data_IF_742746966069
#
_entry.id   IF_742746966069
#
_cell.length_a   1.000
_cell.length_b   1.000
_cell.length_c   1.000
_cell.angle_alpha   90.00
_cell.angle_beta   90.00
_cell.angle_gamma   90.00
#
_symmetry.space_group_name_H-M   'P 1'
#
loop_
_entity.id
_entity.type
_entity.pdbx_description
1 polymer ?
#
# COMPACT_ATOMS: atom_id res chain seq x y z
N UNK A 1 -37.12 -86.37 39.39
CA UNK A 1 -37.84 -85.90 38.17
C UNK A 1 -36.92 -84.77 37.50
N UNK A 2 -37.27 -84.65 36.01
CA UNK A 2 -36.49 -84.23 35.35
C UNK A 2 -36.98 -82.64 34.73
N UNK A 3 -36.69 -81.46 35.12
CA UNK A 3 -37.24 -80.60 34.33
C UNK A 3 -35.98 -79.92 33.37
N UNK A 4 -36.09 -79.80 32.22
CA UNK A 4 -35.46 -79.63 31.14
C UNK A 4 -35.69 -77.94 30.75
N UNK A 5 -34.51 -77.01 30.94
CA UNK A 5 -34.94 -75.73 30.15
C UNK A 5 -33.94 -75.54 29.08
N UNK A 6 -35.09 -75.08 27.91
CA UNK A 6 -34.61 -74.73 26.46
C UNK A 6 -34.07 -73.32 27.14
N UNK A 7 -32.76 -73.51 26.38
CA UNK A 7 -31.43 -72.11 26.10
C UNK A 7 -32.18 -71.38 24.62
N UNK A 8 -32.62 -70.33 24.78
CA UNK A 8 -32.84 -69.74 23.37
C UNK A 8 -31.66 -68.78 23.26
N UNK A 9 -31.44 -69.01 21.88
CA UNK A 9 -30.08 -68.20 21.53
C UNK A 9 -30.63 -67.26 20.58
N UNK A 10 -30.40 -66.20 21.02
CA UNK A 10 -30.31 -64.89 20.61
C UNK A 10 -29.05 -64.13 19.58
N UNK A 11 -29.65 -64.55 17.91
CA UNK A 11 -28.46 -63.63 17.20
C UNK A 11 -28.72 -62.20 17.42
N UNK A 12 -27.54 -62.22 17.81
CA UNK A 12 -27.04 -60.03 17.95
C UNK A 12 -26.07 -60.40 16.17
N UNK A 13 -26.88 -59.50 15.42
CA UNK A 13 -26.43 -59.19 14.37
C UNK A 13 -26.23 -57.86 14.39
N UNK A 14 -24.48 -57.77 14.58
CA UNK A 14 -23.93 -55.87 14.61
C UNK A 14 -23.63 -55.60 13.57
N UNK A 15 -24.91 -54.82 13.20
CA UNK A 15 -24.82 -53.33 11.86
C UNK A 15 -23.27 -52.83 11.94
N UNK A 16 -22.25 -52.97 11.11
CA UNK A 16 -21.16 -52.40 11.22
C UNK A 16 -21.59 -51.09 9.92
N UNK A 17 -22.01 -50.25 11.01
CA UNK A 17 -21.87 -49.07 10.18
C UNK A 17 -20.85 -48.25 10.12
N UNK A 18 -20.42 -48.15 8.93
CA UNK A 18 -19.05 -47.79 8.02
C UNK A 18 -19.48 -46.23 7.48
N UNK A 19 -18.74 -45.18 8.83
CA UNK A 19 -18.37 -43.85 8.27
C UNK A 19 -17.19 -43.88 7.09
N UNK A 20 -17.56 -43.54 6.33
CA UNK A 20 -16.89 -42.79 5.47
C UNK A 20 -16.54 -41.42 5.97
N UNK A 21 -15.12 -41.33 6.18
CA UNK A 21 -14.91 -39.89 6.22
C UNK A 21 -14.66 -39.70 4.96
N UNK A 22 -15.42 -38.57 4.38
CA UNK A 22 -15.36 -37.35 3.35
C UNK A 22 -14.38 -36.53 3.80
N UNK A 23 -12.86 -36.92 3.75
CA UNK A 23 -12.00 -35.73 3.60
C UNK A 23 -12.62 -34.83 2.09
N UNK A 24 -13.38 -33.36 2.41
CA UNK A 24 -13.24 -31.97 1.94
C UNK A 24 -12.29 -31.79 2.08
N UNK A 25 -11.16 -31.80 1.16
CA UNK A 25 -9.89 -31.55 0.95
C UNK A 25 -10.47 -30.27 0.10
N UNK A 26 -10.41 -28.97 1.08
CA UNK A 26 -10.83 -27.80 0.66
C UNK A 26 -9.67 -26.77 -0.25
N UNK A 27 -9.95 -27.23 -1.35
CA UNK A 27 -8.93 -26.63 -2.05
C UNK A 27 -8.57 -24.85 -1.68
N UNK A 28 -7.45 -24.80 -1.12
CA UNK A 28 -7.09 -23.54 -0.46
C UNK A 28 -7.10 -22.43 -1.96
N UNK A 29 -8.39 -21.83 -2.37
CA UNK A 29 -7.74 -20.95 -3.35
C UNK A 29 -6.87 -20.06 -3.39
N UNK A 30 -5.74 -20.09 -4.26
CA UNK A 30 -5.36 -18.92 -4.15
C UNK A 30 -5.77 -17.56 -4.62
N UNK A 31 -5.05 -16.73 -4.00
CA UNK A 31 -5.53 -15.16 -4.69
C UNK A 31 -4.78 -15.12 -6.35
N UNK A 32 -4.47 -15.71 -6.92
CA UNK A 32 -4.22 -16.28 -8.12
C UNK A 32 -4.81 -16.34 -8.65
N UNK A 33 -6.19 -17.90 -7.92
CA UNK A 33 -7.67 -17.98 -8.87
C UNK A 33 -8.59 -16.73 -8.47
N UNK A 34 -8.43 -16.01 -7.55
CA UNK A 34 -9.63 -14.84 -7.54
C UNK A 34 -9.31 -14.15 -8.34
N UNK A 35 -8.22 -13.40 -9.29
CA UNK A 35 -7.82 -12.42 -9.86
C UNK A 35 -8.26 -13.03 -11.48
N UNK A 36 -9.66 -13.29 -11.71
CA UNK A 36 -9.90 -14.19 -13.04
C UNK A 36 -9.00 -13.81 -14.41
N UNK A 37 -8.10 -12.62 -13.91
CA UNK A 37 -7.16 -12.08 -15.03
C UNK A 37 -6.18 -11.44 -14.43
N UNK A 38 -5.45 -12.01 -13.99
CA UNK A 38 -3.68 -10.90 -13.00
C UNK A 38 -3.76 -9.63 -14.30
N UNK A 39 -3.63 -8.59 -13.43
CA UNK A 39 -3.27 -7.17 -14.59
C UNK A 39 -1.85 -7.75 -15.28
N UNK A 40 -2.28 -6.50 -16.32
CA UNK A 40 -0.69 -6.66 -17.38
C UNK A 40 0.60 -5.67 -16.48
N UNK A 41 1.60 -6.45 -16.58
CA UNK A 41 2.71 -6.30 -15.72
C UNK A 41 3.06 -4.45 -16.52
N UNK A 42 3.51 -3.52 -15.57
CA UNK A 42 4.03 -2.12 -15.69
C UNK A 42 5.35 -1.73 -15.62
N UNK A 43 5.92 -0.66 -16.61
CA UNK A 43 7.45 -0.17 -16.20
C UNK A 43 6.79 0.88 -15.34
N UNK A 44 7.50 0.59 -14.42
CA UNK A 44 7.42 1.39 -13.10
C UNK A 44 8.81 2.34 -12.76
N UNK A 45 8.70 3.97 -12.64
CA UNK A 45 9.71 4.41 -12.74
C UNK A 45 9.73 5.02 -10.62
N UNK A 46 10.58 5.41 -9.90
CA UNK A 46 10.20 6.08 -8.85
C UNK A 46 11.10 6.50 -8.02
N UNK A 47 10.13 8.05 -8.06
CA UNK A 47 11.56 9.08 -7.17
C UNK A 47 10.75 9.79 -5.99
N UNK A 48 11.69 10.06 -5.23
CA UNK A 48 11.41 10.72 -3.75
C UNK A 48 12.17 10.05 -2.69
N UNK A 49 11.65 10.84 -1.41
CA UNK A 49 12.40 10.92 -0.27
C UNK A 49 12.31 9.41 0.36
N UNK A 50 13.01 9.54 1.78
CA UNK A 50 13.02 7.79 2.52
C UNK A 50 11.67 7.24 3.15
N UNK A 51 10.53 8.32 2.92
CA UNK A 51 9.18 7.54 3.29
C UNK A 51 8.57 6.94 2.20
N UNK A 52 9.39 6.86 0.79
CA UNK A 52 9.13 6.30 -0.14
C UNK A 52 9.52 5.59 -0.71
N UNK A 53 11.14 5.39 -0.63
CA UNK A 53 12.29 4.58 -1.74
C UNK A 53 12.43 3.17 -1.19
N UNK A 54 11.63 2.60 0.18
CA UNK A 54 11.57 1.25 0.65
C UNK A 54 10.35 0.64 -0.53
N UNK A 55 9.60 1.60 -0.48
CA UNK A 55 8.36 0.79 -2.09
C UNK A 55 8.69 0.19 -3.20
N UNK A 56 9.53 0.46 -4.22
CA UNK A 56 9.96 -0.07 -5.18
C UNK A 56 10.22 -1.65 -5.60
N UNK A 57 11.15 -2.15 -4.56
CA UNK A 57 11.77 -3.27 -4.34
C UNK A 57 10.62 -4.17 -4.02
N UNK A 58 9.90 -3.98 -2.73
CA UNK A 58 8.98 -4.36 -1.91
C UNK A 58 7.48 -4.77 -3.14
N UNK A 59 7.30 -4.06 -3.80
CA UNK A 59 6.22 -3.71 -4.65
C UNK A 59 6.66 -4.83 -5.85
N UNK A 60 7.93 -4.78 -6.49
CA UNK A 60 8.45 -5.93 -7.09
C UNK A 60 8.41 -7.54 -6.82
N UNK A 61 8.83 -7.33 -5.21
CA UNK A 61 8.53 -8.72 -4.39
C UNK A 61 7.13 -9.18 -4.52
N UNK A 62 5.98 -8.53 -4.59
CA UNK A 62 4.83 -8.46 -4.49
C UNK A 62 4.10 -9.02 -5.71
N UNK A 63 4.23 -8.25 -6.48
CA UNK A 63 4.10 -8.61 -7.90
C UNK A 63 4.73 -9.87 -8.48
N UNK A 64 5.85 -10.10 -8.75
CA UNK A 64 6.13 -11.81 -8.45
C UNK A 64 5.48 -12.33 -7.71
N UNK A 65 4.90 -12.77 -6.36
CA UNK A 65 4.32 -13.29 -5.35
C UNK A 65 3.09 -13.52 -6.33
N UNK A 66 2.35 -12.58 -7.32
CA UNK A 66 0.68 -12.77 -7.27
C UNK A 66 0.82 -12.84 -8.92
N UNK A 67 1.99 -13.46 -9.32
CA UNK A 67 2.15 -13.67 -10.85
C UNK A 67 1.51 -12.68 -11.87
N UNK A 68 2.26 -11.39 -11.70
CA UNK A 68 2.52 -10.44 -12.49
C UNK A 68 3.11 -9.96 -13.29
N UNK A 69 2.88 -10.89 -14.77
CA UNK A 69 3.89 -11.11 -15.34
C UNK A 69 3.97 -9.49 -16.32
N UNK A 70 5.60 -9.15 -16.51
CA UNK A 70 6.05 -8.23 -17.65
C UNK A 70 6.29 -6.93 -16.26
N UNK A 71 5.87 -7.01 -15.04
CA UNK A 71 6.19 -5.79 -14.32
C UNK A 71 8.07 -5.38 -14.85
N UNK A 72 8.47 -3.97 -14.62
CA UNK A 72 10.23 -3.90 -14.82
C UNK A 72 9.51 -2.26 -13.86
N UNK A 73 10.78 -2.53 -13.23
CA UNK A 73 11.25 -1.92 -12.33
C UNK A 73 12.26 -1.23 -13.34
N UNK A 74 11.58 0.21 -13.48
CA UNK A 74 12.73 0.83 -14.79
C UNK A 74 13.67 1.79 -14.31
N UNK A 75 13.40 2.47 -13.08
CA UNK A 75 14.71 2.55 -12.01
C UNK A 75 13.88 3.46 -10.71
N UNK A 76 15.02 4.20 -10.31
CA UNK A 76 14.99 4.96 -9.26
C UNK A 76 15.88 6.21 -8.75
N UNK A 77 15.03 7.36 -8.43
CA UNK A 77 16.06 8.21 -8.06
C UNK A 77 15.55 8.45 -6.44
N UNK A 78 16.32 8.47 -5.64
CA UNK A 78 16.01 8.71 -3.75
C UNK A 78 17.46 9.76 -3.76
N UNK A 79 16.28 10.62 -3.05
CA UNK A 79 17.37 12.05 -2.10
C UNK A 79 16.30 12.35 -0.69
N UNK A 80 17.63 11.60 0.34
CA UNK A 80 16.73 11.93 1.49
C UNK A 80 16.08 13.19 1.67
N UNK A 81 15.19 13.09 2.27
CA UNK A 81 13.74 14.25 3.33
C UNK A 81 13.72 15.34 1.46
N UNK A 82 13.95 15.10 0.41
CA UNK A 82 13.79 15.66 -0.56
C UNK A 82 12.34 16.19 -0.96
N UNK A 83 11.83 17.50 -1.57
CA UNK A 83 11.01 17.76 -2.14
C UNK A 83 11.24 17.64 -3.59
N UNK A 84 9.64 16.95 -4.85
CA UNK A 84 9.84 16.86 -5.90
C UNK A 84 10.70 17.64 -6.74
N UNK A 85 10.64 19.03 -6.62
CA UNK A 85 11.35 20.30 -7.17
C UNK A 85 12.93 19.55 -7.53
N UNK A 86 13.24 19.61 -5.81
CA UNK A 86 14.83 19.06 -5.81
C UNK A 86 15.71 17.84 -6.88
N UNK A 87 14.27 16.91 -7.05
CA UNK A 87 14.55 15.89 -8.15
C UNK A 87 14.82 16.25 -9.53
N UNK A 88 13.51 17.14 -9.77
CA UNK A 88 13.71 17.90 -11.16
C UNK A 88 15.24 18.49 -11.25
N UNK A 89 15.63 19.75 -10.67
CA UNK A 89 16.62 20.29 -9.97
C UNK A 89 18.13 19.82 -10.35
N UNK A 90 17.82 18.56 -10.72
CA UNK A 90 19.38 17.83 -10.33
C UNK A 90 19.97 18.06 -11.71
N UNK A 91 21.22 18.25 -12.48
CA UNK A 91 22.24 18.63 -13.33
C UNK A 91 21.44 17.18 -14.62
N UNK A 92 21.03 17.18 -15.99
CA UNK A 92 20.31 16.28 -16.57
C UNK A 92 21.28 15.17 -16.36
N UNK A 93 22.37 14.70 -16.84
CA UNK A 93 23.10 13.81 -16.57
C UNK A 93 23.26 13.01 -15.27
N UNK A 94 22.81 13.74 -13.99
CA UNK A 94 22.62 12.95 -13.06
C UNK A 94 20.91 12.38 -12.59
N UNK A 95 20.35 13.38 -13.81
CA UNK A 95 18.52 13.23 -13.80
C UNK A 95 18.43 12.14 -13.94
N UNK A 96 18.42 10.84 -13.40
CA UNK A 96 17.60 9.43 -14.27
C UNK A 96 16.02 9.01 -14.59
N UNK A 97 15.26 10.52 -13.54
CA UNK A 97 14.27 10.81 -13.91
C UNK A 97 13.56 11.21 -15.00
N UNK A 98 14.62 12.62 -15.47
CA UNK A 98 14.42 12.64 -16.47
C UNK A 98 14.63 12.16 -17.79
N UNK A 99 15.84 11.17 -17.70
CA UNK A 99 16.23 10.20 -18.47
C UNK A 99 14.72 9.24 -18.97
N UNK A 100 14.43 8.55 -17.91
CA UNK A 100 13.82 7.68 -17.89
C UNK A 100 12.09 8.12 -18.89
N UNK A 101 11.60 9.38 -18.08
CA UNK A 101 10.16 9.82 -18.91
C UNK A 101 10.56 10.44 -20.42
N UNK A 102 11.61 11.28 -20.68
CA UNK A 102 12.16 11.27 -21.76
C UNK A 102 11.93 10.36 -22.91
N UNK A 103 12.23 8.95 -22.27
CA UNK A 103 12.55 7.65 -23.41
C UNK A 103 11.69 7.36 -23.79
N UNK A 104 9.58 8.05 -23.36
CA UNK A 104 8.76 7.21 -23.34
C UNK A 104 8.48 6.16 -22.89
N UNK A 105 9.43 5.38 -22.16
CA UNK A 105 9.32 3.78 -22.17
C UNK A 105 8.53 3.71 -20.41
N UNK A 106 7.73 4.66 -19.73
CA UNK A 106 7.75 4.79 -18.42
C UNK A 106 6.01 4.60 -18.42
N UNK A 107 5.47 3.64 -17.87
CA UNK A 107 3.91 3.55 -18.15
C UNK A 107 3.15 3.97 -16.70
N UNK A 108 4.20 4.13 -15.46
CA UNK A 108 4.04 4.88 -13.84
C UNK A 108 5.08 5.42 -13.35
N UNK A 109 4.96 6.76 -13.58
CA UNK A 109 5.90 7.33 -12.69
C UNK A 109 5.68 7.94 -11.22
N UNK A 110 6.08 7.31 -10.39
CA UNK A 110 5.69 7.74 -8.76
C UNK A 110 6.58 9.08 -8.14
N UNK A 111 5.94 9.87 -7.52
CA UNK A 111 6.44 11.05 -6.90
C UNK A 111 6.49 10.96 -5.15
N UNK A 112 6.88 11.19 -4.43
CA UNK A 112 6.95 11.29 -2.78
C UNK A 112 6.43 13.13 -2.35
N UNK A 113 5.49 13.82 -2.41
CA UNK A 113 5.47 15.18 -2.07
C UNK A 113 5.72 15.14 -0.57
N UNK A 114 6.29 16.25 -0.68
CA UNK A 114 6.70 16.88 0.61
C UNK A 114 6.12 17.74 1.19
N UNK A 115 6.26 18.54 2.08
CA UNK A 115 5.29 19.50 2.92
C UNK A 115 4.89 21.09 2.24
N UNK A 116 5.74 20.85 1.19
CA UNK A 116 5.54 22.23 0.12
C UNK A 116 4.92 21.88 -1.60
N UNK A 117 3.82 22.56 -1.01
CA UNK A 117 2.84 21.78 -2.02
C UNK A 117 1.97 23.59 -2.40
N UNK A 118 1.98 23.66 -3.52
CA UNK A 118 2.19 23.31 -5.04
C UNK A 118 3.71 23.14 -5.05
N UNK A 119 3.96 22.23 -5.24
CA UNK A 119 5.72 21.85 -6.38
C UNK A 119 5.99 21.58 -7.37
N UNK A 120 6.68 22.51 -8.00
CA UNK A 120 6.90 22.91 -9.44
C UNK A 120 7.90 21.57 -9.97
N UNK A 121 8.13 20.86 -9.45
CA UNK A 121 9.00 19.50 -9.54
C UNK A 121 7.73 18.67 -10.25
N UNK A 122 6.44 18.55 -9.47
CA UNK A 122 5.18 18.01 -9.77
C UNK A 122 5.02 18.10 -11.10
N UNK A 123 4.25 19.48 -11.47
CA UNK A 123 4.55 20.08 -12.30
C UNK A 123 5.47 19.84 -13.96
N UNK A 124 6.47 19.79 -13.46
CA UNK A 124 7.51 19.49 -14.54
C UNK A 124 7.80 18.22 -15.23
N UNK A 125 7.42 17.26 -13.85
CA UNK A 125 7.89 15.62 -14.74
C UNK A 125 6.25 15.50 -14.97
N UNK A 126 5.32 15.86 -14.39
CA UNK A 126 4.30 15.90 -15.62
C UNK A 126 4.15 16.14 -16.92
N UNK A 127 4.54 17.68 -17.45
CA UNK A 127 4.77 18.18 -18.76
C UNK A 127 5.58 17.51 -19.57
N UNK A 128 7.13 17.19 -18.94
CA UNK A 128 7.52 16.10 -19.25
C UNK A 128 7.17 14.72 -19.94
N UNK A 129 6.47 14.17 -18.95
CA UNK A 129 6.82 12.57 -18.96
C UNK A 129 4.80 12.48 -19.83
N UNK A 130 3.86 13.58 -20.08
CA UNK A 130 3.21 13.07 -20.65
C UNK A 130 3.47 13.76 -22.50
N UNK A 131 4.71 14.72 -22.37
CA UNK A 131 4.78 14.98 -23.61
C UNK A 131 5.21 13.58 -24.59
N UNK A 132 6.11 12.84 -23.64
CA UNK A 132 6.91 11.75 -24.33
C UNK A 132 6.17 10.54 -24.20
N UNK A 133 4.95 10.17 -23.32
CA UNK A 133 4.12 9.19 -23.42
C UNK A 133 2.43 9.75 -23.00
N UNK A 134 1.85 10.44 -23.72
CA UNK A 134 0.33 10.55 -23.60
C UNK A 134 -0.40 9.49 -22.77
N UNK A 135 0.05 8.13 -22.63
CA UNK A 135 -0.53 7.39 -21.78
C UNK A 135 0.29 6.95 -20.08
N UNK A 136 0.78 7.65 -20.06
CA UNK A 136 1.55 7.49 -18.57
C UNK A 136 0.79 8.27 -17.53
N UNK A 137 0.79 7.54 -16.16
CA UNK A 137 -0.24 8.00 -15.04
C UNK A 137 1.20 8.23 -13.77
N UNK A 138 0.86 9.33 -13.53
CA UNK A 138 2.05 9.90 -12.37
C UNK A 138 0.90 9.73 -10.84
N UNK A 139 1.32 9.39 -10.24
CA UNK A 139 1.60 8.97 -8.58
C UNK A 139 1.91 9.51 -7.60
N UNK A 140 1.41 10.59 -7.32
CA UNK A 140 2.09 11.47 -5.75
C UNK A 140 1.39 10.58 -4.71
N UNK A 141 2.39 9.88 -4.23
CA UNK A 141 2.73 9.30 -2.51
C UNK A 141 2.56 11.05 -1.66
N UNK A 142 0.98 11.11 -0.67
CA UNK A 142 0.27 11.32 0.24
C UNK A 142 0.94 11.04 1.52
N UNK A 143 2.05 11.08 1.77
CA UNK A 143 2.91 10.51 3.34
C UNK A 143 2.18 10.99 4.52
N UNK A 144 2.61 10.46 5.38
CA UNK A 144 2.49 11.46 7.03
C UNK A 144 3.25 12.05 7.04
N UNK A 145 3.10 12.81 8.42
CA UNK A 145 4.08 14.22 8.69
C UNK A 145 5.64 13.62 9.32
N UNK A 146 6.68 14.40 8.98
CA UNK A 146 8.04 13.75 9.64
C UNK A 146 7.84 14.46 10.88
N UNK A 147 8.35 14.15 11.89
CA UNK A 147 8.19 14.56 12.86
C UNK A 147 6.57 14.58 13.70
N UNK A 148 6.19 14.02 13.45
CA UNK A 148 4.37 14.35 13.59
C UNK A 148 3.81 15.21 13.70
N UNK A 149 4.64 16.69 12.97
CA UNK A 149 4.21 18.02 12.69
C UNK A 149 4.24 18.84 11.34
N UNK A 150 3.31 19.74 10.81
CA UNK A 150 3.35 20.79 9.92
C UNK A 150 4.28 21.59 9.95
N UNK A 151 5.01 21.99 11.03
CA UNK A 151 6.19 22.49 11.45
C UNK A 151 7.30 22.76 12.07
N UNK A 152 8.52 22.50 11.73
CA UNK A 152 9.95 21.88 12.68
C UNK A 152 9.71 22.97 14.42
N UNK A 153 9.04 23.83 14.40
CA UNK A 153 8.76 24.70 15.93
C UNK A 153 8.80 23.73 16.72
N UNK A 154 7.62 23.05 16.43
CA UNK A 154 7.06 21.41 17.64
C UNK A 154 7.26 20.07 17.17
N UNK A 155 8.47 20.15 16.54
CA UNK A 155 8.75 18.53 16.20
C UNK A 155 8.78 18.29 17.57
N UNK A 156 8.31 16.79 17.29
CA UNK A 156 8.85 15.31 18.45
C UNK A 156 10.29 15.26 18.63
N UNK A 157 11.20 15.47 19.81
CA UNK A 157 12.42 15.10 19.54
C UNK A 157 12.97 13.46 20.08
N UNK A 158 11.49 12.84 21.14
CA UNK A 158 12.34 11.37 21.12
C UNK A 158 11.15 10.60 20.29
N UNK A 159 10.97 9.37 19.69
CA UNK A 159 10.07 8.65 19.04
C UNK A 159 9.45 8.51 20.57
N UNK A 160 9.32 7.86 21.56
CA UNK A 160 8.60 7.99 22.21
C UNK A 160 7.04 9.21 22.67
N UNK A 161 7.54 10.17 22.22
CA UNK A 161 6.76 11.17 22.10
C UNK A 161 5.19 11.32 21.19
N UNK A 162 5.32 10.24 20.02
CA UNK A 162 4.53 9.83 19.33
C UNK A 162 3.30 9.37 20.25
N UNK A 163 3.47 8.93 21.01
CA UNK A 163 2.23 8.37 21.96
C UNK A 163 1.66 8.84 22.56
N UNK A 164 1.83 10.26 22.64
CA UNK A 164 1.25 11.56 23.35
C UNK A 164 0.17 12.26 21.93
N UNK A 165 0.86 11.84 20.82
CA UNK A 165 -0.22 12.79 19.79
C UNK A 165 -1.45 12.27 19.46
N UNK A 166 -2.48 13.49 19.36
CA UNK A 166 -3.82 13.02 18.82
C UNK A 166 -4.30 12.81 17.30
N UNK A 167 -4.66 11.70 17.04
CA UNK A 167 -4.83 11.65 15.50
C UNK A 167 -5.71 12.12 15.04
N UNK A 168 -6.43 13.05 15.78
CA UNK A 168 -7.33 13.93 14.92
C UNK A 168 -6.79 15.22 14.51
N UNK A 169 -5.86 15.84 15.62
CA UNK A 169 -4.89 17.25 14.96
C UNK A 169 -4.06 16.67 13.59
N UNK A 170 -3.33 15.35 14.16
CA UNK A 170 -2.48 14.74 12.78
C UNK A 170 -3.38 14.94 11.44
N UNK A 171 -4.44 14.20 11.87
CA UNK A 171 -5.66 13.58 10.43
C UNK A 171 -5.74 15.04 9.56
N UNK A 172 -6.45 16.03 10.79
CA UNK A 172 -6.67 17.61 10.71
C UNK A 172 -5.54 17.93 9.93
N UNK A 173 -4.32 18.46 9.67
CA UNK A 173 -3.15 18.95 9.39
C UNK A 173 -2.92 18.29 7.94
N UNK A 174 -3.01 16.47 8.13
CA UNK A 174 -2.77 15.95 6.51
C UNK A 174 -3.79 16.15 6.14
N UNK A 175 -5.13 16.65 5.95
CA UNK A 175 -6.17 16.96 5.33
C UNK A 175 -6.00 18.15 4.65
N UNK A 176 -5.89 19.74 5.60
CA UNK A 176 -5.42 20.76 4.81
C UNK A 176 -4.03 20.58 3.75
N UNK A 177 -3.00 20.16 4.20
CA UNK A 177 -2.22 19.92 3.43
C UNK A 177 -2.71 18.90 1.62
N UNK A 178 -3.38 17.84 2.17
CA UNK A 178 -3.62 17.42 1.00
C UNK A 178 -4.68 17.69 0.17
N UNK A 179 -5.66 18.80 0.61
CA UNK A 179 -6.37 19.59 -0.18
C UNK A 179 -5.52 20.09 -1.22
N UNK A 180 -4.44 20.82 -1.06
CA UNK A 180 -3.20 21.76 -1.65
C UNK A 180 -2.76 20.92 -2.49
N UNK A 181 -2.42 19.75 -2.52
CA UNK A 181 -1.77 18.55 -3.47
C UNK A 181 -2.99 18.24 -4.51
N UNK A 182 -4.46 18.15 -3.94
CA UNK A 182 -5.39 17.57 -4.57
C UNK A 182 -5.93 18.89 -5.84
N UNK A 183 -5.66 20.16 -5.27
CA UNK A 183 -5.89 21.41 -6.43
C UNK A 183 -4.68 21.49 -7.11
N UNK A 184 -3.43 21.12 -7.15
CA UNK A 184 -2.35 20.83 -7.61
C UNK A 184 -2.75 19.93 -9.09
N UNK A 185 -3.33 18.60 -8.53
CA UNK A 185 -3.42 17.52 -9.32
C UNK A 185 -4.78 17.77 -10.15
N UNK A 186 -5.62 18.36 -9.87
CA UNK A 186 -6.41 18.39 -10.62
C UNK A 186 -6.48 20.02 -11.56
N UNK A 187 -5.63 20.77 -11.74
CA UNK A 187 -5.27 21.61 -12.06
C UNK A 187 -4.30 21.48 -13.20
N UNK A 188 -3.57 20.63 -13.11
CA UNK A 188 -2.02 19.71 -14.02
C UNK A 188 -3.47 18.62 -15.13
N UNK A 189 -4.31 17.78 -14.33
CA UNK A 189 -5.62 16.93 -15.01
C UNK A 189 -6.20 17.62 -16.13
N UNK A 190 -6.97 19.23 -15.56
CA UNK A 190 -7.68 19.91 -16.35
C UNK A 190 -6.30 20.53 -17.82
N UNK A 191 -5.77 21.07 -17.19
CA UNK A 191 -4.55 21.67 -18.32
C UNK A 191 -4.21 20.35 -19.63
N UNK A 192 -3.93 19.28 -18.98
CA UNK A 192 -3.95 18.04 -20.01
C UNK A 192 -5.28 17.47 -20.91
N UNK A 193 -6.33 17.68 -20.21
CA UNK A 193 -8.16 17.52 -20.56
C UNK A 193 -7.92 15.96 -20.34
N UNK A 194 -7.04 15.11 -19.27
CA UNK A 194 -7.02 13.97 -18.91
C UNK A 194 -6.64 13.72 -17.42
N UNK A 195 -7.60 12.58 -16.82
CA UNK A 195 -6.95 11.80 -15.23
C UNK A 195 -5.41 11.44 -15.75
N UNK A 196 -4.47 12.30 -15.21
CA UNK A 196 -2.58 11.93 -15.59
C UNK A 196 -2.22 11.61 -14.24
N UNK A 197 -2.60 12.94 -13.43
CA UNK A 197 -2.13 12.87 -11.99
C UNK A 197 -2.67 12.46 -10.99
N UNK A 198 -2.29 11.43 -10.33
CA UNK A 198 -3.23 10.73 -9.19
C UNK A 198 -2.37 10.81 -7.59
N UNK A 199 -3.44 10.89 -6.88
CA UNK A 199 -2.54 10.84 -5.47
C UNK A 199 -2.79 9.15 -4.62
N UNK A 200 -1.79 8.95 -3.62
CA UNK A 200 -1.76 7.71 -2.84
C UNK A 200 -1.87 8.50 -1.61
N UNK A 201 -2.70 7.90 -0.90
CA UNK A 201 -3.21 8.66 0.47
C UNK A 201 -2.29 7.80 1.41
N UNK A 202 -1.02 7.79 1.31
CA UNK A 202 -0.77 6.46 2.39
C UNK A 202 -0.95 7.06 3.20
N UNK A 203 -0.60 8.38 3.76
CA UNK A 203 -0.58 9.43 5.35
C UNK A 203 -1.75 9.29 6.06
N UNK A 204 -3.57 8.61 5.44
CA UNK A 204 -4.26 8.54 5.67
C UNK A 204 -4.50 7.03 5.94
N UNK A 205 -3.95 6.37 5.55
CA UNK A 205 -4.06 5.20 5.30
C UNK A 205 -3.02 4.75 6.99
N UNK A 206 -1.65 5.23 7.38
CA UNK A 206 -1.25 5.36 8.61
C UNK A 206 -1.76 6.25 9.71
N UNK A 207 -2.66 7.02 9.60
CA UNK A 207 -3.53 7.37 10.33
C UNK A 207 -4.32 6.46 10.99
N UNK A 208 -5.07 5.77 9.85
CA UNK A 208 -6.22 4.92 10.13
C UNK A 208 -5.21 3.64 11.20
N UNK A 209 -4.51 3.08 10.96
CA UNK A 209 -3.08 2.12 11.42
C UNK A 209 -2.97 2.42 12.99
N UNK A 210 -2.37 3.87 12.82
CA UNK A 210 -2.26 4.12 14.50
C UNK A 210 -3.74 4.33 15.33
N UNK A 211 -4.94 4.97 14.91
CA UNK A 211 -6.00 4.79 15.15
C UNK A 211 -6.98 3.59 16.01
N UNK A 212 -6.24 2.40 14.72
CA UNK A 212 -6.28 1.04 15.54
C UNK A 212 -5.14 0.45 16.58
N UNK A 213 -4.01 1.10 16.19
CA UNK A 213 -3.46 0.50 17.32
C UNK A 213 -3.38 1.39 18.91
N UNK A 214 -4.24 2.59 19.00
CA UNK A 214 -4.96 3.45 20.04
C UNK A 214 -5.70 2.55 20.51
N UNK A 215 -6.80 1.88 20.31
CA UNK A 215 -7.71 0.99 19.73
C UNK A 215 -7.79 -0.42 20.57
N UNK A 216 -6.55 -0.70 20.70
CA UNK A 216 -6.27 -2.06 20.84
C UNK A 216 -6.32 -3.18 19.81
N UNK A 217 -6.84 -2.33 18.88
CA UNK A 217 -7.22 -3.12 17.54
C UNK A 217 -6.52 -3.90 16.62
N UNK A 218 -4.95 -3.35 16.94
CA UNK A 218 -4.16 -4.02 15.99
C UNK A 218 -3.14 -4.89 16.82
N UNK A 219 -3.24 -6.11 16.95
CA UNK A 219 -2.76 -7.09 17.74
C UNK A 219 -0.79 -7.08 17.43
N UNK A 220 -0.19 -7.12 18.61
CA UNK A 220 0.80 -7.26 18.47
C UNK A 220 2.06 -5.65 18.62
N UNK A 221 0.93 -4.76 18.47
CA UNK A 221 1.60 -3.51 18.64
C UNK A 221 0.49 -2.83 19.79
N UNK A 222 1.44 -2.32 20.96
CA UNK A 222 0.34 -1.30 21.55
C UNK A 222 0.43 0.10 21.78
N UNK A 223 2.08 0.76 21.22
CA UNK A 223 2.01 1.97 20.90
C UNK A 223 1.91 2.50 19.21
N UNK A 224 2.02 3.49 19.16
CA UNK A 224 1.93 4.45 17.87
C UNK A 224 3.55 4.70 17.60
N UNK A 225 4.33 5.00 18.25
CA UNK A 225 5.77 4.88 18.53
C UNK A 225 6.49 3.51 17.90
N UNK A 226 5.75 2.28 17.82
CA UNK A 226 6.75 1.15 18.00
C UNK A 226 6.58 0.98 16.15
N UNK A 227 5.08 1.70 15.34
CA UNK A 227 5.01 1.88 14.10
C UNK A 227 6.24 2.54 13.66
N UNK A 228 7.05 3.37 13.61
CA UNK A 228 8.38 4.24 13.28
C UNK A 228 9.88 3.66 14.31
N UNK A 229 10.68 3.93 13.76
CA UNK A 229 11.97 3.41 14.04
C UNK A 229 12.87 4.54 14.47
N UNK A 230 11.91 6.31 14.56
CA UNK A 230 12.80 7.17 14.71
C UNK A 230 11.99 8.10 15.27
N UNK A 231 11.97 9.35 15.62
CA UNK A 231 11.59 10.47 16.23
C UNK A 231 10.80 11.46 14.67
N UNK A 232 11.68 11.18 13.58
CA UNK A 232 12.16 11.77 11.80
C UNK A 232 10.57 11.24 11.30
N UNK A 233 10.14 9.74 11.78
CA UNK A 233 9.12 8.96 11.52
C UNK A 233 9.54 8.04 10.70
N UNK A 234 10.48 7.78 9.99
CA UNK A 234 10.99 6.32 9.32
C UNK A 234 10.38 5.69 9.58
N UNK A 235 9.45 4.55 8.46
CA UNK A 235 8.24 3.72 8.44
C UNK A 235 9.16 2.51 9.24
N UNK A 236 8.43 1.59 10.05
CA UNK A 236 8.62 0.10 10.74
C UNK A 236 7.69 -0.91 9.80
N UNK A 237 8.07 -1.68 10.30
CA UNK A 237 7.77 -3.01 9.10
C UNK A 237 6.44 -2.47 8.81
N UNK A 238 5.55 -2.11 9.69
CA UNK A 238 4.45 -2.08 9.68
C UNK A 238 3.42 -1.26 8.53
N UNK A 239 4.10 -0.26 8.86
CA UNK A 239 4.01 1.39 8.24
C UNK A 239 4.66 0.88 6.74
N UNK A 240 5.35 0.55 6.39
CA UNK A 240 6.39 -0.10 5.11
C UNK A 240 5.45 -0.97 4.58
N UNK A 241 5.01 -2.03 5.19
CA UNK A 241 4.21 -2.82 4.70
C UNK A 241 2.65 -2.34 3.95
N UNK A 242 2.02 -1.33 5.14
CA UNK A 242 0.94 -0.49 4.51
C UNK A 242 1.16 -0.06 3.76
N UNK A 243 2.37 1.03 3.24
CA UNK A 243 2.56 1.88 2.39
C UNK A 243 3.05 1.23 0.69
N UNK A 244 3.53 -0.08 0.91
CA UNK A 244 3.52 -0.98 -0.60
C UNK A 244 2.02 -1.07 -0.98
N UNK A 245 1.56 -1.84 0.07
CA UNK A 245 -0.32 -1.75 -0.22
C UNK A 245 -0.79 -0.86 -0.99
N UNK A 246 -0.59 0.22 -0.23
CA UNK A 246 -1.55 1.49 -0.94
C UNK A 246 -0.44 1.59 -2.54
N UNK A 247 0.57 1.60 -2.69
CA UNK A 247 1.63 1.94 -3.80
C UNK A 247 0.54 0.77 -4.47
N UNK A 248 0.83 -0.41 -4.19
CA UNK A 248 0.53 -1.61 -5.36
C UNK A 248 -0.94 -0.96 -5.84
N UNK A 249 -2.22 -0.89 -4.62
CA UNK A 249 -3.01 -0.55 -4.89
C UNK A 249 -3.83 0.24 -5.88
N UNK A 250 -3.16 1.60 -5.68
CA UNK A 250 -2.68 2.36 -6.56
C UNK A 250 -2.16 2.23 -8.27
N UNK A 251 -1.02 1.44 -8.34
CA UNK A 251 -0.67 1.01 -9.26
C UNK A 251 -1.31 -0.12 -10.71
N UNK A 252 -1.89 -0.51 -10.03
CA UNK A 252 -2.61 -1.93 -10.21
C UNK A 252 -3.95 -1.65 -10.58
N UNK A 253 -4.98 -0.89 -9.85
CA UNK A 253 -5.92 -0.70 -9.74
C UNK A 253 -6.85 -2.20 -8.93
N UNK A 254 -6.02 -2.70 -8.21
CA UNK A 254 -6.37 -4.10 -7.91
C UNK A 254 -6.29 -4.23 -6.58
N UNK A 255 -6.93 -4.87 -5.83
CA UNK A 255 -7.23 -5.41 -4.38
C UNK A 255 -5.85 -6.10 -4.11
N UNK A 256 -4.99 -5.34 -2.59
CA UNK A 256 -4.01 -6.28 -2.44
C UNK A 256 -4.35 -7.32 -1.17
N UNK A 257 -5.79 -7.54 -0.68
CA UNK A 257 -6.08 -8.16 0.00
C UNK A 257 -5.83 -10.15 -0.28
N UNK A 258 -5.27 -10.54 0.78
CA UNK A 258 -5.47 -11.94 0.20
C UNK A 258 -3.86 -12.39 -0.19
N UNK A 259 -3.11 -11.33 -0.82
CA UNK A 259 -2.10 -11.18 -0.98
C UNK A 259 -0.65 -12.03 0.24
N UNK A 260 -0.05 -13.07 -0.21
CA UNK A 260 0.95 -13.59 0.86
C UNK A 260 2.22 -13.14 0.89
N UNK A 261 2.82 -11.63 0.73
CA UNK A 261 3.95 -11.38 0.54
C UNK A 261 4.42 -11.71 1.80
N UNK A 262 5.81 -12.06 2.00
CA UNK A 262 6.90 -12.06 3.58
C UNK A 262 7.67 -10.90 4.01
N UNK A 263 6.54 -10.34 4.04
CA UNK A 263 7.49 -8.87 4.95
C UNK A 263 8.23 -9.55 6.51
N UNK A 264 9.34 -9.06 6.58
CA UNK A 264 9.84 -9.50 7.80
C UNK A 264 9.07 -8.67 8.88
N UNK A 265 9.07 -8.77 10.12
CA UNK A 265 8.54 -8.38 11.16
C UNK A 265 6.93 -8.12 10.71
N UNK A 266 6.00 -8.48 10.27
CA UNK A 266 4.59 -8.40 10.14
C UNK A 266 3.86 -10.07 10.00
N UNK A 267 3.14 -10.51 10.61
CA UNK A 267 2.59 -11.67 10.41
C UNK A 267 1.26 -11.79 9.60
N UNK A 268 0.61 -12.72 9.40
CA UNK A 268 -0.34 -12.85 8.33
C UNK A 268 -1.66 -12.07 8.78
N UNK A 269 -1.89 -12.28 10.45
CA UNK A 269 -2.98 -11.49 10.90
C UNK A 269 -2.82 -9.70 10.41
N UNK A 270 -2.20 -9.34 10.20
CA UNK A 270 -1.64 -7.89 10.72
C UNK A 270 -1.57 -7.67 9.23
N UNK A 271 -0.94 -8.78 8.26
CA UNK A 271 -1.07 -8.63 7.23
C UNK A 271 -2.32 -8.28 6.24
N UNK A 272 -3.25 -9.58 6.73
CA UNK A 272 -4.89 -8.95 6.49
C UNK A 272 -4.88 -7.61 6.65
N UNK A 273 -4.93 -7.33 7.65
CA UNK A 273 -5.38 -6.17 8.41
C UNK A 273 -5.00 -4.82 7.44
N UNK A 274 -3.83 -4.75 7.28
CA UNK A 274 -2.60 -4.05 6.57
C UNK A 274 -3.36 -3.87 5.23
N UNK A 275 -3.61 -5.04 4.47
CA UNK A 275 -4.36 -5.15 3.02
C UNK A 275 -5.68 -4.45 3.08
N UNK A 276 -6.43 -4.98 3.83
CA UNK A 276 -7.90 -4.37 3.94
C UNK A 276 -7.87 -2.76 4.23
N UNK A 277 -6.69 -2.45 5.12
CA UNK A 277 -6.66 -0.99 5.07
C UNK A 277 -6.34 -0.20 4.30
N UNK A 278 -5.48 -0.48 3.17
CA UNK A 278 -5.06 -0.09 2.77
C UNK A 278 -5.75 -0.15 0.63
N UNK A 279 -6.32 -1.13 1.04
CA UNK A 279 -7.49 -0.82 -0.04
C UNK A 279 -8.38 -0.29 0.07
N UNK A 280 -9.01 -0.33 1.51
CA UNK A 280 -10.39 0.65 1.50
C UNK A 280 -9.87 2.08 1.70
N UNK A 281 -8.69 2.36 1.80
CA UNK A 281 -8.43 3.43 1.80
C UNK A 281 -7.94 4.21 0.75
N UNK A 282 -7.55 3.53 -0.74
CA UNK A 282 -7.32 4.03 -2.13
C UNK A 282 -8.20 3.99 -2.42
N UNK A 283 -8.97 2.67 -2.55
CA UNK A 283 -10.50 2.45 -3.35
C UNK A 283 -11.41 3.51 -3.42
N UNK A 284 -11.64 4.08 -1.78
CA UNK A 284 -12.36 5.10 -1.42
C UNK A 284 -11.94 6.71 -2.10
N UNK A 285 -10.57 7.06 -1.95
CA UNK A 285 -10.36 8.09 -2.09
C UNK A 285 -10.43 8.73 -3.82
N UNK A 286 -10.93 9.48 -4.09
CA UNK A 286 -11.19 9.84 -5.78
C UNK A 286 -10.02 10.47 -6.22
N UNK A 287 -9.14 11.29 -5.63
CA UNK A 287 -7.65 11.51 -6.75
C UNK A 287 -6.94 10.06 -6.78
N UNK A 288 -7.46 9.03 -6.16
CA UNK A 288 -6.43 7.77 -6.50
C UNK A 288 -6.32 6.98 -7.25
N UNK A 289 -7.56 7.62 -8.12
CA UNK A 289 -7.94 7.12 -9.81
C UNK A 289 -8.62 5.64 -9.57
N UNK A 290 -8.79 4.59 -8.68
CA UNK A 290 -8.76 3.35 -8.39
C UNK A 290 -10.32 4.03 -7.95
N UNK A 291 -11.22 3.34 -8.99
CA UNK A 291 -12.74 2.78 -8.62
C UNK A 291 -12.55 1.72 -7.94
N UNK A 292 -13.58 1.49 -6.96
CA UNK A 292 -13.71 0.35 -6.33
C UNK A 292 -14.49 -0.51 -7.38
N UNK A 293 -13.99 -1.44 -7.90
CA UNK A 293 -15.27 -2.57 -8.59
C UNK A 293 -15.89 -3.35 -7.75
N UNK A 294 -17.72 -2.29 -7.79
CA UNK A 294 -18.73 -2.74 -7.26
C UNK A 294 -18.70 -4.18 -7.78
N UNK A 295 -18.57 -5.13 -6.50
CA UNK A 295 -18.85 -6.48 -6.66
C UNK A 295 -20.18 -6.74 -7.00
#
# INVERSE_FOLDING_TARGET
MRFISRVLRRDIAVLICGCTLVVCAGRQSTVADDLKSPPTGLRVFYTGHSFHMFVPRRVEQLVKAVGIDGHKLVGTQGIGGSRVYQHWDLADEKNKAKMALGSGEVDVFTMAAHLTVPDRGITNFTELGLKHNPKLRLLVQASWYPFDVPSRKNRIRDNAQRDDMKIEDLQAAIDSWRKRLEAQADELNKKHDRKAVFIVPVGDAVMKLRALVIEGKYAGVKTQSSLFTDPIGHAGPHVQALAVYCNFAAIYRVSPEGLRPRFKGVDDAQHAILQKLAWETVSKYPHAGVAAIQK
#
